data_IF_200489946134
#
_entry.id   IF_200489946134
#
_cell.length_a   1.000
_cell.length_b   1.000
_cell.length_c   1.000
_cell.angle_alpha   90.00
_cell.angle_beta   90.00
_cell.angle_gamma   90.00
#
_symmetry.space_group_name_H-M   'P 1'
#
loop_
_entity.id
_entity.type
_entity.pdbx_description
1 polymer ?
#
# COMPACT_ATOMS: atom_id res chain seq x y z
N UNK A 1 1.68 -11.42 15.37
CA UNK A 1 1.61 -12.05 16.43
C UNK A 1 1.47 -10.87 17.65
N UNK A 2 1.78 -9.76 17.21
CA UNK A 2 1.75 -8.81 17.82
C UNK A 2 0.49 -7.87 17.94
N UNK A 3 -0.31 -7.71 16.82
CA UNK A 3 -1.14 -6.81 16.85
C UNK A 3 -2.85 -7.56 17.04
N UNK A 4 -3.40 -8.81 17.34
CA UNK A 4 -4.31 -9.21 18.23
C UNK A 4 -4.66 -8.82 19.46
N UNK A 5 -3.53 -9.13 20.10
CA UNK A 5 -3.44 -8.80 21.39
C UNK A 5 -3.73 -7.02 21.94
N UNK A 6 -2.71 -6.67 20.55
CA UNK A 6 -3.37 -4.98 20.69
C UNK A 6 -4.96 -4.51 20.34
N UNK A 7 -5.64 -5.61 19.01
CA UNK A 7 -7.03 -5.16 18.96
C UNK A 7 -7.70 -5.17 19.72
N UNK A 8 -7.55 -6.25 20.73
CA UNK A 8 -8.04 -6.81 22.34
C UNK A 8 -8.09 -5.88 23.33
N UNK A 9 -6.75 -5.26 23.43
CA UNK A 9 -6.38 -4.44 24.33
C UNK A 9 -6.69 -2.49 24.05
N UNK A 10 -6.93 -2.62 23.34
CA UNK A 10 -7.84 -1.16 22.60
C UNK A 10 -9.01 -1.37 22.29
N UNK A 11 -9.88 -2.35 22.34
CA UNK A 11 -11.11 -2.40 21.84
C UNK A 11 -11.51 -2.11 20.41
N UNK A 12 -10.85 -3.04 19.61
CA UNK A 12 -10.95 -2.75 18.19
C UNK A 12 -12.41 -3.57 17.66
N UNK A 13 -12.69 -2.77 16.58
CA UNK A 13 -14.07 -3.09 16.09
C UNK A 13 -13.73 -4.70 15.14
N UNK A 14 -14.81 -5.34 15.19
CA UNK A 14 -14.56 -6.61 14.17
C UNK A 14 -15.87 -6.61 13.32
N UNK A 15 -15.69 -6.75 12.13
CA UNK A 15 -14.55 -7.47 11.47
C UNK A 15 -13.51 -6.22 11.52
N UNK A 16 -13.36 -4.76 10.87
CA UNK A 16 -12.71 -4.01 10.54
C UNK A 16 -12.82 -3.11 11.51
N UNK A 17 -11.94 -2.15 12.44
CA UNK A 17 -12.21 -0.96 13.14
C UNK A 17 -11.51 -0.13 12.03
N UNK A 18 -12.63 1.02 11.58
CA UNK A 18 -12.17 2.44 10.73
C UNK A 18 -10.97 3.32 11.42
N UNK A 19 -11.00 3.86 12.84
CA UNK A 19 -9.91 4.43 13.35
C UNK A 19 -8.72 3.61 13.14
N UNK A 20 -8.81 2.61 13.43
CA UNK A 20 -7.26 1.88 12.91
C UNK A 20 -6.91 1.55 11.88
N UNK A 21 -7.78 1.50 10.53
CA UNK A 21 -7.21 1.77 9.11
C UNK A 21 -6.57 3.12 8.87
N UNK A 22 -7.76 4.40 9.79
CA UNK A 22 -7.29 5.85 9.23
C UNK A 22 -6.27 6.03 9.87
N UNK A 23 -5.63 5.48 11.11
CA UNK A 23 -4.41 5.60 11.37
C UNK A 23 -3.43 5.17 10.57
N UNK A 24 -3.62 3.65 10.09
CA UNK A 24 -2.65 3.15 9.40
C UNK A 24 -2.23 4.27 8.14
N UNK A 25 -3.27 4.71 7.22
CA UNK A 25 -3.30 5.41 6.22
C UNK A 25 -2.67 6.71 6.70
N UNK A 26 -2.98 7.65 7.44
CA UNK A 26 -2.20 8.28 8.11
C UNK A 26 -0.75 8.20 8.29
N UNK A 27 -0.34 7.46 8.92
CA UNK A 27 1.21 7.11 9.28
C UNK A 27 1.58 6.63 7.76
N UNK A 28 1.13 5.45 6.96
CA UNK A 28 1.61 5.51 5.63
C UNK A 28 1.76 7.10 4.70
N UNK A 29 0.79 7.60 4.56
CA UNK A 29 0.68 8.87 4.29
C UNK A 29 2.00 9.94 4.06
N UNK A 30 2.25 10.13 5.31
CA UNK A 30 3.21 10.48 6.31
C UNK A 30 4.85 10.07 5.94
N UNK A 31 5.32 8.90 5.56
CA UNK A 31 6.12 8.25 5.07
C UNK A 31 6.11 8.52 4.12
N UNK A 32 4.87 8.33 2.60
CA UNK A 32 5.86 8.53 0.74
C UNK A 32 5.24 10.45 0.89
N UNK A 33 4.75 11.10 1.94
CA UNK A 33 5.28 12.59 1.83
C UNK A 33 6.93 12.88 2.19
N UNK A 34 7.00 12.15 3.42
CA UNK A 34 8.70 12.36 3.66
C UNK A 34 9.81 11.60 2.81
N UNK A 35 9.24 10.69 1.60
CA UNK A 35 9.99 10.05 0.82
C UNK A 35 9.67 10.24 -0.35
N UNK A 36 9.88 10.96 -1.25
CA UNK A 36 9.39 11.00 -2.82
C UNK A 36 9.83 10.22 -3.63
N UNK A 37 10.80 9.68 -3.57
CA UNK A 37 11.08 8.39 -3.91
C UNK A 37 9.91 7.10 -4.39
N UNK A 38 9.14 7.00 -3.21
CA UNK A 38 8.16 6.22 -3.08
C UNK A 38 7.10 6.22 -4.28
N UNK A 39 6.40 6.02 -5.35
CA UNK A 39 5.55 5.71 -6.37
C UNK A 39 4.48 5.36 -6.16
N UNK A 40 4.08 4.41 -4.99
CA UNK A 40 3.29 3.58 -4.50
C UNK A 40 3.21 3.07 -3.47
N UNK A 41 2.16 2.95 -2.26
CA UNK A 41 2.23 2.39 -1.52
C UNK A 41 0.66 1.61 -1.20
N UNK A 42 0.73 0.43 -1.17
CA UNK A 42 -0.35 -0.56 -0.62
C UNK A 42 -0.87 -1.00 0.77
N UNK A 43 -1.94 -0.30 1.39
CA UNK A 43 -2.29 -1.21 2.51
C UNK A 43 -3.35 -1.77 2.66
N UNK A 44 -3.20 -3.17 3.43
CA UNK A 44 -4.57 -4.15 4.12
C UNK A 44 -4.11 -4.31 5.13
N UNK A 45 -5.13 -4.26 6.46
CA UNK A 45 -5.27 -4.77 7.53
C UNK A 45 -4.46 -4.29 8.36
N UNK A 46 -3.24 -5.13 9.05
CA UNK A 46 -2.07 -4.52 9.18
C UNK A 46 -0.93 -4.57 8.83
N UNK A 47 -0.93 -4.57 7.67
CA UNK A 47 0.36 -4.55 6.60
C UNK A 47 0.16 -3.24 5.84
N UNK A 48 1.38 -2.73 5.63
CA UNK A 48 1.86 -1.46 4.88
C UNK A 48 2.77 -1.99 3.42
N UNK A 49 2.38 -2.01 1.98
CA UNK A 49 3.68 -2.35 1.08
C UNK A 49 4.09 -1.00 0.61
N UNK A 50 5.41 -0.58 0.48
CA UNK A 50 6.12 0.43 0.02
C UNK A 50 6.56 0.32 -1.32
N UNK A 51 6.58 0.56 -2.43
CA UNK A 51 7.18 0.79 -3.74
C UNK A 51 8.22 2.05 -4.16
N UNK A 52 9.17 1.44 -4.06
CA UNK A 52 10.35 2.80 -4.59
C UNK A 52 10.49 2.20 -6.25
N UNK A 53 10.80 3.26 -7.10
CA UNK A 53 11.27 3.28 -8.33
C UNK A 53 12.36 2.46 -8.58
N UNK A 54 12.85 2.01 -9.53
CA UNK A 54 14.12 1.46 -9.81
C UNK A 54 14.88 2.28 -10.19
N UNK A 55 14.75 3.52 -10.42
CA UNK A 55 16.08 4.61 -10.44
C UNK A 55 15.78 5.08 -8.97
N UNK A 56 15.43 4.66 -8.17
CA UNK A 56 15.54 5.20 -6.90
C UNK A 56 17.28 5.01 -6.57
N UNK A 57 17.92 6.30 -5.84
CA UNK A 57 19.27 6.57 -5.53
C UNK A 57 19.46 6.80 -3.94
N UNK A 58 17.86 6.61 -3.13
CA UNK A 58 18.09 6.78 -1.64
C UNK A 58 18.97 5.87 -1.11
N UNK A 59 19.91 6.44 -0.68
CA UNK A 59 20.38 5.75 0.50
C UNK A 59 22.11 5.25 -0.34
N UNK A 60 22.15 5.86 -1.51
CA UNK A 60 23.65 5.36 -2.53
C UNK A 60 23.05 4.33 -2.89
N UNK A 61 22.10 3.88 -3.77
CA UNK A 61 21.65 2.45 -4.16
C UNK A 61 21.96 2.21 -5.94
N UNK A 62 23.06 3.39 -6.06
CA UNK A 62 24.61 2.91 -6.33
C UNK A 62 25.26 2.68 -5.79
N UNK A 63 26.17 1.27 -5.02
CA UNK A 63 27.01 1.01 -4.85
C UNK A 63 28.02 2.33 -4.82
N UNK A 64 28.77 3.05 -3.61
CA UNK A 64 30.63 3.11 -4.72
C UNK A 64 31.18 1.53 -5.18
N UNK A 65 30.45 1.67 -6.46
CA UNK A 65 31.54 1.30 -7.81
C UNK A 65 32.64 1.65 -8.17
N UNK A 66 33.49 2.96 -7.67
CA UNK A 66 33.94 3.74 -8.12
C UNK A 66 35.30 3.85 -7.02
N UNK A 67 35.42 3.57 -5.75
CA UNK A 67 36.24 2.60 -5.24
C UNK A 67 36.49 1.70 -3.91
N UNK A 68 36.11 0.63 -4.34
CA UNK A 68 36.40 -0.56 -3.75
C UNK A 68 35.69 -1.95 -4.64
N UNK A 69 36.55 -1.60 -5.58
CA UNK A 69 36.28 -3.02 -6.37
C UNK A 69 37.09 -4.76 -5.81
N UNK A 70 37.48 -4.47 -5.05
CA UNK A 70 38.09 -5.61 -4.94
C UNK A 70 38.04 -6.56 -3.23
N UNK A 71 36.49 -6.55 -2.74
CA UNK A 71 36.66 -7.12 -1.37
C UNK A 71 35.46 -7.62 -0.87
N UNK A 72 34.08 -7.75 -1.52
CA UNK A 72 32.81 -7.56 -1.19
C UNK A 72 31.97 -8.19 -2.52
N UNK A 73 31.24 -9.45 -2.43
CA UNK A 73 30.58 -9.74 -3.38
C UNK A 73 29.53 -9.51 -2.99
N UNK A 74 28.48 -8.96 -4.40
CA UNK A 74 27.02 -8.01 -4.63
C UNK A 74 26.14 -7.93 -3.69
N UNK A 75 26.19 -8.99 -2.99
CA UNK A 75 24.93 -10.08 -2.14
C UNK A 75 24.99 -9.14 -0.75
N UNK A 76 26.45 -8.44 -0.59
CA UNK A 76 26.47 -7.25 0.80
C UNK A 76 26.12 -6.30 0.68
N UNK A 77 26.01 -5.51 -0.62
CA UNK A 77 25.75 -4.40 -0.93
C UNK A 77 24.10 -4.34 -1.34
N UNK A 78 24.19 -5.12 -1.71
CA UNK A 78 22.28 -5.32 -1.56
C UNK A 78 21.69 -5.53 -0.23
N UNK A 79 22.02 -6.29 0.82
CA UNK A 79 21.60 -6.51 1.78
C UNK A 79 21.70 -5.18 2.47
N UNK A 80 22.68 -4.52 2.57
CA UNK A 80 23.05 -2.98 3.49
C UNK A 80 22.17 -1.93 3.54
N UNK A 81 21.51 -2.05 2.32
CA UNK A 81 20.79 -0.89 1.36
C UNK A 81 19.04 -1.64 1.61
N UNK A 82 18.85 -2.68 1.76
CA UNK A 82 17.69 -3.33 2.50
C UNK A 82 17.50 -2.76 3.73
N UNK A 83 18.22 -2.92 4.29
CA UNK A 83 18.41 -2.67 5.88
C UNK A 83 18.38 -1.45 6.23
N UNK A 84 18.94 -0.51 5.60
CA UNK A 84 18.62 1.27 5.48
C UNK A 84 17.15 1.91 4.90
N UNK A 85 16.72 0.89 4.03
CA UNK A 85 15.45 1.54 3.36
C UNK A 85 14.59 0.89 4.31
N UNK A 86 14.46 -0.41 4.78
CA UNK A 86 13.73 -1.27 6.42
C UNK A 86 13.74 -0.54 7.43
N UNK A 87 14.37 -0.24 7.84
CA UNK A 87 14.81 1.04 9.13
C UNK A 87 14.42 2.29 8.98
N UNK A 88 14.63 2.76 7.93
CA UNK A 88 13.78 3.85 8.26
C UNK A 88 12.27 3.78 7.60
N UNK A 89 11.54 3.24 6.82
CA UNK A 89 10.16 3.02 6.42
C UNK A 89 9.40 2.70 8.50
N UNK A 90 10.49 1.70 8.81
CA UNK A 90 9.65 1.26 9.89
C UNK A 90 9.51 2.17 10.86
N UNK A 91 10.70 2.99 11.16
CA UNK A 91 10.77 4.00 12.13
C UNK A 91 10.09 5.33 11.69
N UNK A 92 10.06 5.61 10.82
CA UNK A 92 9.59 6.29 10.21
C UNK A 92 7.63 6.53 10.23
N UNK A 93 7.51 5.24 10.10
CA UNK A 93 5.84 4.87 9.43
C UNK A 93 5.65 4.31 11.97
N UNK A 94 6.45 4.19 12.06
CA UNK A 94 6.08 3.57 13.97
C UNK A 94 6.17 5.55 14.32
N UNK A 95 6.86 5.92 14.20
CA UNK A 95 6.81 7.32 15.00
C UNK A 95 5.45 8.43 14.45
N UNK A 96 4.85 7.98 13.46
CA UNK A 96 3.90 8.62 13.17
C UNK A 96 2.74 8.15 13.27
N UNK A 97 2.39 6.68 13.33
CA UNK A 97 1.80 6.10 14.13
C UNK A 97 1.59 6.19 15.62
N UNK A 98 2.33 6.35 16.69
CA UNK A 98 1.99 6.79 17.63
C UNK A 98 2.11 8.44 17.99
N UNK A 99 2.78 9.25 16.70
CA UNK A 99 2.19 11.02 17.18
C UNK A 99 0.88 11.14 16.77
N UNK A 100 0.29 9.90 15.35
CA UNK A 100 -1.36 10.59 15.00
C UNK A 100 -2.38 9.55 16.02
N UNK A 101 -1.41 8.70 16.91
CA UNK A 101 -3.06 7.78 17.67
C UNK A 101 -4.40 9.18 18.40
N UNK A 102 -3.81 9.97 19.36
CA UNK A 102 -4.30 10.66 19.90
C UNK A 102 -5.57 11.52 18.93
N UNK A 103 -5.14 11.46 17.78
CA UNK A 103 -5.97 12.32 16.34
C UNK A 103 -7.20 11.25 16.45
N UNK A 104 -7.16 9.44 16.31
CA UNK A 104 -8.05 8.65 16.11
C UNK A 104 -8.51 7.90 17.02
N UNK A 105 -7.93 7.94 18.70
CA UNK A 105 -8.08 7.26 19.49
C UNK A 105 -8.29 8.23 20.72
N UNK A 106 -8.64 9.19 20.61
CA UNK A 106 -8.58 10.06 21.84
C UNK A 106 -8.95 9.47 22.94
N UNK A 107 -9.95 8.86 23.33
CA UNK A 107 -10.25 8.31 24.78
C UNK A 107 -9.21 7.13 25.77
N UNK A 108 -8.12 6.45 24.19
CA UNK A 108 -7.71 5.46 24.92
C UNK A 108 -5.78 5.69 24.34
N UNK A 109 -5.76 6.50 25.09
CA UNK A 109 -4.14 6.70 25.36
C UNK A 109 -3.19 5.39 25.06
N UNK A 110 -2.41 5.44 24.34
CA UNK A 110 -1.37 4.23 24.31
C UNK A 110 -0.48 4.15 25.38
N UNK A 111 -0.19 2.68 25.66
CA UNK A 111 0.16 2.98 27.01
C UNK A 111 1.32 1.30 26.51
N UNK A 112 2.30 0.78 27.72
CA UNK A 112 3.01 0.01 27.20
C UNK A 112 2.59 -1.31 26.81
N UNK A 113 2.77 -2.39 26.02
CA UNK A 113 3.53 -2.43 25.17
C UNK A 113 3.40 -1.20 23.97
N UNK A 114 4.13 -0.54 23.20
CA UNK A 114 3.82 0.10 22.08
C UNK A 114 3.99 -0.52 20.80
N UNK A 115 3.28 0.23 20.13
CA UNK A 115 3.14 -0.15 18.39
C UNK A 115 4.59 -0.95 17.76
N UNK A 116 4.65 -2.05 17.58
CA UNK A 116 5.84 -2.15 16.94
C UNK A 116 5.69 -3.08 15.55
N UNK A 117 6.50 -2.77 14.24
CA UNK A 117 6.45 -3.37 13.21
C UNK A 117 7.28 -3.61 12.47
N UNK A 118 7.09 -4.70 12.28
CA UNK A 118 8.24 -5.38 11.28
C UNK A 118 8.44 -5.20 9.74
N UNK A 119 9.79 -5.24 9.14
CA UNK A 119 9.34 -4.50 7.60
C UNK A 119 10.65 -5.73 6.81
N UNK A 120 10.31 -6.23 5.43
CA UNK A 120 10.97 -6.37 4.77
C UNK A 120 11.10 -6.02 3.12
N UNK A 121 12.06 -6.48 2.84
CA UNK A 121 12.59 -5.82 1.26
C UNK A 121 11.80 -6.89 0.53
N UNK A 122 11.61 -6.72 -0.71
CA UNK A 122 11.91 -7.86 -1.62
C UNK A 122 12.29 -6.50 -2.99
N UNK A 123 12.93 -7.39 -4.06
CA UNK A 123 13.27 -6.75 -5.43
C UNK A 123 12.84 -7.42 -6.24
N UNK A 124 11.84 -6.63 -7.01
CA UNK A 124 11.24 -7.68 -8.11
C UNK A 124 12.01 -7.03 -9.63
N UNK A 125 12.50 -7.95 -10.70
CA UNK A 125 13.19 -7.54 -11.66
C UNK A 125 12.34 -7.47 -12.41
N UNK A 126 11.24 -7.29 -12.60
CA UNK A 126 10.26 -6.38 -13.66
C UNK A 126 9.05 -6.05 -13.45
N UNK A 127 8.91 -5.09 -13.97
CA UNK A 127 7.31 -4.24 -13.82
C UNK A 127 6.19 -5.69 -13.41
N UNK A 128 6.19 -6.15 -14.67
CA UNK A 128 5.51 -7.46 -13.82
C UNK A 128 5.26 -8.06 -13.24
N UNK A 129 6.49 -8.13 -12.49
CA UNK A 129 6.32 -8.87 -11.08
C UNK A 129 5.68 -8.15 -9.97
N UNK A 130 6.12 -6.93 -10.57
CA UNK A 130 5.59 -5.80 -9.10
C UNK A 130 3.98 -5.76 -9.11
N UNK A 131 3.72 -5.74 -10.34
CA UNK A 131 2.11 -5.78 -10.57
C UNK A 131 1.15 -6.87 -10.29
N UNK A 132 2.14 -8.67 -10.65
CA UNK A 132 1.26 -9.34 -10.15
C UNK A 132 1.26 -9.54 -8.43
N UNK A 133 2.52 -8.86 -7.71
CA UNK A 133 2.49 -8.69 -6.51
C UNK A 133 1.60 -7.99 -5.69
N UNK A 134 1.42 -6.59 -6.39
CA UNK A 134 -0.01 -5.89 -6.03
C UNK A 134 -1.50 -6.16 -6.13
N UNK A 135 -1.04 -6.95 -6.93
CA UNK A 135 -2.66 -7.73 -7.77
C UNK A 135 -2.90 -8.76 -6.95
N UNK A 136 -1.98 -9.80 -6.19
CA UNK A 136 -1.96 -10.42 -5.43
C UNK A 136 -2.30 -10.19 -4.10
N UNK A 137 -1.77 -8.91 -3.45
CA UNK A 137 -1.74 -8.34 -2.07
C UNK A 137 -3.42 -7.83 -1.93
N UNK A 138 -3.61 -7.28 -3.29
CA UNK A 138 -5.25 -6.66 -3.08
C UNK A 138 -6.46 -8.11 -3.13
N UNK A 139 -6.06 -8.58 -3.89
CA UNK A 139 -6.63 -10.03 -3.85
C UNK A 139 -7.24 -10.83 -3.09
N UNK A 140 -6.09 -11.18 -2.11
CA UNK A 140 -5.77 -11.68 -0.56
C UNK A 140 -6.77 -10.91 0.35
N UNK A 141 -6.57 -9.12 0.49
CA UNK A 141 -7.55 -8.85 0.96
C UNK A 141 -8.73 -8.62 1.00
N UNK A 142 -9.28 -8.97 -0.35
CA UNK A 142 -10.75 -9.27 -0.67
C UNK A 142 -11.57 -10.73 0.28
N UNK A 143 -10.45 -11.52 -0.33
CA UNK A 143 -11.12 -13.04 0.03
C UNK A 143 -10.65 -13.08 1.67
N UNK A 144 -9.84 -12.48 2.92
CA UNK A 144 -9.57 -11.67 4.31
C UNK A 144 -10.64 -11.69 4.37
N UNK A 145 -11.12 -10.49 3.49
CA UNK A 145 -12.49 -9.41 4.27
C UNK A 145 -13.64 -9.73 4.00
N UNK A 146 -14.13 -10.89 3.03
CA UNK A 146 -14.90 -11.51 2.85
C UNK A 146 -15.79 -12.79 3.83
N UNK A 147 -14.10 -13.31 4.21
CA UNK A 147 -14.06 -14.09 5.18
C UNK A 147 -14.37 -13.34 6.67
N UNK A 148 -13.63 -12.32 6.91
CA UNK A 148 -13.73 -11.73 8.31
C UNK A 148 -14.61 -11.22 8.41
N UNK A 149 -16.00 -10.76 7.45
CA UNK A 149 -17.30 -10.60 7.83
C UNK A 149 -18.38 -11.49 7.44
N UNK A 150 -17.94 -12.61 6.97
CA UNK A 150 -19.02 -13.84 7.50
C UNK A 150 -18.48 -14.35 8.81
N UNK A 151 -17.15 -14.28 9.05
CA UNK A 151 -16.96 -15.61 10.39
C UNK A 151 -17.49 -14.44 11.72
N UNK A 152 -17.04 -12.68 11.83
CA UNK A 152 -17.62 -11.84 12.51
C UNK A 152 -19.37 -11.47 12.64
N UNK A 153 -20.02 -11.65 11.74
CA UNK A 153 -21.22 -11.63 11.62
C UNK A 153 -22.14 -12.99 11.98
N UNK A 154 -21.34 -14.21 11.98
CA UNK A 154 -21.89 -15.34 12.70
C UNK A 154 -22.00 -15.62 13.94
N UNK A 155 -20.70 -15.02 14.36
CA UNK A 155 -20.60 -14.91 16.35
C UNK A 155 -21.44 -13.48 16.54
N UNK A 156 -21.57 -12.17 16.04
CA UNK A 156 -22.38 -11.63 16.83
C UNK A 156 -23.97 -11.11 16.31
N UNK A 157 -24.63 -12.13 15.57
CA UNK A 157 -25.47 -11.52 15.09
C UNK A 157 -25.94 -13.18 14.98
N UNK A 158 -24.92 -14.14 14.90
CA UNK A 158 -25.66 -15.99 14.73
C UNK A 158 -25.62 -16.30 15.81
N UNK A 159 -24.70 -15.40 16.93
CA UNK A 159 -24.87 -16.23 18.25
C UNK A 159 -23.78 -17.45 18.21
N UNK A 160 -23.04 -17.83 17.23
CA UNK A 160 -21.97 -18.90 16.89
C UNK A 160 -20.86 -18.28 17.78
N UNK A 161 -20.16 -19.40 18.52
CA UNK A 161 -19.06 -19.62 19.19
C UNK A 161 -17.98 -19.51 17.89
N UNK A 162 -16.84 -19.07 18.16
CA UNK A 162 -15.85 -19.13 17.04
C UNK A 162 -15.26 -20.25 16.44
N UNK A 163 -15.65 -21.47 16.92
CA UNK A 163 -15.30 -22.77 16.82
C UNK A 163 -16.51 -23.27 15.32
N UNK A 164 -17.64 -23.09 15.80
CA UNK A 164 -18.66 -23.61 15.24
C UNK A 164 -18.55 -22.27 13.62
N UNK A 165 -18.19 -21.23 13.75
CA UNK A 165 -18.29 -19.83 12.57
C UNK A 165 -17.02 -20.63 11.85
N UNK A 166 -16.14 -21.03 12.35
CA UNK A 166 -14.88 -21.89 11.35
C UNK A 166 -15.11 -22.93 10.83
N UNK A 167 -15.76 -23.94 11.55
CA UNK A 167 -16.36 -25.16 11.28
C UNK A 167 -17.31 -24.94 10.06
N UNK A 168 -18.49 -23.80 9.88
CA UNK A 168 -19.35 -23.07 9.02
C UNK A 168 -18.79 -22.75 8.24
N UNK A 169 -17.70 -22.03 7.65
CA UNK A 169 -16.78 -21.80 6.44
C UNK A 169 -16.23 -22.73 6.17
N UNK A 170 -15.73 -23.25 6.82
CA UNK A 170 -14.76 -24.29 6.21
C UNK A 170 -15.19 -25.31 5.00
N UNK A 171 -14.35 -24.87 4.06
CA UNK A 171 -14.81 -25.79 2.74
C UNK A 171 -15.60 -24.61 1.44
N UNK A 172 -16.24 -23.94 2.02
CA UNK A 172 -17.33 -22.96 1.43
C UNK A 172 -16.47 -21.82 0.50
N UNK A 173 -16.93 -21.81 -0.27
CA UNK A 173 -16.32 -20.48 -1.74
C UNK A 173 -16.60 -19.22 -1.48
N UNK A 174 -16.21 -18.21 -2.31
CA UNK A 174 -16.73 -16.72 -1.71
C UNK A 174 -18.47 -16.92 -2.34
N UNK A 175 -19.02 -17.50 -3.50
CA UNK A 175 -20.41 -17.40 -3.48
C UNK A 175 -21.17 -17.65 -2.14
N UNK A 176 -20.96 -19.01 -2.16
CA UNK A 176 -21.42 -19.12 -0.08
C UNK A 176 -21.18 -18.19 1.08
N UNK A 177 -19.96 -17.57 0.89
CA UNK A 177 -20.02 -16.52 1.94
C UNK A 177 -20.81 -15.19 1.85
N UNK A 178 -21.02 -14.96 0.92
CA UNK A 178 -21.76 -13.65 0.03
C UNK A 178 -23.59 -14.22 0.32
N UNK A 179 -23.64 -15.26 -0.16
CA UNK A 179 -24.89 -16.47 0.00
C UNK A 179 -25.55 -16.15 1.87
N UNK A 180 -24.53 -16.47 2.69
CA UNK A 180 -24.37 -16.40 3.97
C UNK A 180 -24.92 -15.30 4.66
N UNK A 181 -24.29 -14.11 4.35
CA UNK A 181 -24.18 -12.86 4.67
C UNK A 181 -25.52 -12.57 4.09
N UNK A 182 -26.06 -12.44 2.87
CA UNK A 182 -27.46 -11.84 2.51
C UNK A 182 -28.69 -12.46 3.06
N UNK A 183 -28.73 -14.04 2.80
CA UNK A 183 -29.92 -15.19 3.38
C UNK A 183 -29.94 -15.15 5.02
N UNK A 184 -28.99 -14.93 5.66
CA UNK A 184 -29.13 -14.90 7.24
C UNK A 184 -28.96 -13.34 7.80
N UNK A 185 -28.08 -12.41 7.40
CA UNK A 185 -28.04 -11.03 8.11
C UNK A 185 -28.55 -10.28 7.47
N UNK A 186 -29.05 -10.52 5.98
CA UNK A 186 -29.47 -9.31 4.87
C UNK A 186 -28.40 -8.23 4.97
N UNK A 187 -27.32 -8.73 4.86
CA UNK A 187 -26.27 -7.80 4.60
C UNK A 187 -25.24 -8.12 2.99
N UNK A 188 -24.95 -7.50 2.32
CA UNK A 188 -24.92 -7.14 1.30
C UNK A 188 -23.31 -6.83 1.02
N UNK A 189 -22.35 -7.53 0.84
CA UNK A 189 -21.27 -7.57 0.76
C UNK A 189 -20.65 -6.18 -0.10
N UNK A 190 -21.56 -5.99 -1.40
CA UNK A 190 -20.81 -5.26 -2.31
C UNK A 190 -21.19 -3.57 -1.26
N UNK A 191 -21.98 -3.91 -0.54
CA UNK A 191 -22.24 -2.13 -0.36
C UNK A 191 -21.11 -2.13 0.99
N UNK A 192 -20.11 -3.15 1.70
CA UNK A 192 -19.41 -2.77 2.51
C UNK A 192 -18.18 -1.52 1.63
N UNK A 193 -17.93 -0.98 2.88
CA UNK A 193 -17.02 0.06 2.31
C UNK A 193 -15.67 -0.30 1.09
N UNK A 194 -15.24 0.81 0.37
CA UNK A 194 -14.24 0.05 -0.62
C UNK A 194 -13.03 -0.19 0.03
N UNK A 195 -12.71 0.53 1.31
CA UNK A 195 -11.62 0.62 2.44
C UNK A 195 -11.30 -0.69 2.93
N UNK A 196 -12.82 -1.60 2.76
CA UNK A 196 -12.28 -2.33 3.35
C UNK A 196 -11.97 -3.90 2.51
N UNK A 197 -13.02 -3.30 1.24
CA UNK A 197 -13.18 -5.10 0.56
C UNK A 197 -11.23 -4.43 -0.49
N UNK A 198 -11.34 -2.72 -0.81
CA UNK A 198 -9.93 -2.97 -1.49
C UNK A 198 -8.55 -2.50 -0.89
N UNK A 199 -9.10 -2.71 0.54
CA UNK A 199 -7.76 -1.85 1.29
C UNK A 199 -7.53 -0.20 0.74
N UNK A 200 -6.16 0.12 1.06
CA UNK A 200 -5.45 1.64 0.62
C UNK A 200 -4.69 1.93 -0.04
N UNK A 201 -4.77 2.57 -1.13
CA UNK A 201 -3.36 2.93 -2.10
C UNK A 201 -3.16 4.04 -2.13
N UNK A 202 -1.96 4.26 -1.69
CA UNK A 202 -1.84 5.62 -1.98
C UNK A 202 -0.70 6.20 -2.65
N UNK A 203 -0.75 7.28 -3.38
CA UNK A 203 0.44 8.08 -4.49
C UNK A 203 0.32 8.80 -4.52
N UNK A 204 1.26 9.52 -5.62
CA UNK A 204 1.40 11.25 -6.03
C UNK A 204 0.23 11.50 -7.07
N UNK A 205 -1.27 12.30 -6.87
CA UNK A 205 -1.49 12.80 -7.60
C UNK A 205 -1.09 14.29 -8.91
N UNK A 206 -1.49 13.35 -10.31
CA UNK A 206 -1.02 14.08 -11.18
C UNK A 206 -1.91 13.89 -12.53
N UNK A 207 -2.44 14.56 -13.26
CA UNK A 207 -3.32 14.89 -14.37
C UNK A 207 -3.25 13.63 -14.51
N UNK A 208 -4.79 12.77 -14.90
CA UNK A 208 -4.52 11.42 -15.52
C UNK A 208 -4.93 11.52 -16.84
N UNK A 209 -4.40 10.49 -17.33
CA UNK A 209 -3.92 10.61 -18.92
C UNK A 209 -4.61 9.58 -19.92
N UNK A 210 -5.29 10.20 -20.33
CA UNK A 210 -6.40 8.94 -21.77
C UNK A 210 -5.37 7.97 -22.23
N UNK A 211 -5.71 6.49 -22.10
CA UNK A 211 -5.34 5.45 -22.34
C UNK A 211 -5.24 5.48 -24.04
N UNK A 212 -4.00 5.64 -24.63
CA UNK A 212 -3.64 5.92 -26.05
C UNK A 212 -4.21 4.41 -26.47
N UNK A 213 -4.85 4.67 -27.85
CA UNK A 213 -5.24 3.21 -28.55
C UNK A 213 -4.11 2.74 -29.34
N UNK A 214 -3.00 2.54 -28.79
CA UNK A 214 -1.49 2.05 -28.80
C UNK A 214 -1.47 0.55 -28.21
N UNK A 215 -1.30 -0.59 -28.26
CA UNK A 215 -1.28 -1.90 -27.84
C UNK A 215 -0.32 -2.18 -26.78
N UNK A 216 -0.06 -1.09 -26.12
CA UNK A 216 1.24 -1.34 -25.08
C UNK A 216 0.88 -0.62 -23.82
N UNK A 217 0.86 -1.27 -23.07
CA UNK A 217 0.63 -1.07 -22.14
C UNK A 217 1.43 -0.49 -21.06
N UNK A 218 1.15 0.82 -19.98
CA UNK A 218 2.32 1.25 -19.12
C UNK A 218 3.27 0.25 -18.25
N UNK A 219 2.71 -1.29 -17.94
CA UNK A 219 3.79 -2.25 -17.94
C UNK A 219 4.89 -2.31 -18.74
N UNK A 220 4.19 -2.64 -19.87
CA UNK A 220 5.21 -3.20 -21.40
C UNK A 220 6.25 -2.13 -21.28
N UNK A 221 5.76 -1.18 -21.76
CA UNK A 221 6.43 0.31 -21.74
C UNK A 221 7.43 0.77 -21.10
N UNK A 222 7.22 0.70 -19.60
CA UNK A 222 8.18 0.48 -18.50
C UNK A 222 9.41 -0.37 -18.47
N UNK A 223 8.65 -1.63 -18.81
CA UNK A 223 10.05 -2.67 -18.51
C UNK A 223 10.64 -2.55 -20.21
N UNK A 224 10.32 -1.79 -21.29
CA UNK A 224 10.96 -1.66 -22.63
C UNK A 224 12.32 -0.73 -22.12
N UNK A 225 11.83 0.24 -21.24
CA UNK A 225 12.72 1.38 -21.08
C UNK A 225 13.66 0.99 -20.20
N UNK A 226 14.24 -0.29 -19.74
CA UNK A 226 15.62 -0.79 -19.28
C UNK A 226 16.08 -0.11 -18.29
N UNK A 227 17.38 0.20 -17.79
CA UNK A 227 17.93 1.00 -17.08
C UNK A 227 17.61 2.60 -17.57
N UNK A 228 17.31 2.80 -16.31
CA UNK A 228 16.91 4.02 -15.93
C UNK A 228 18.65 5.12 -16.78
N UNK A 229 17.64 5.68 -18.08
CA UNK A 229 18.52 6.51 -18.57
C UNK A 229 19.59 7.32 -17.85
N UNK A 230 20.93 7.58 -18.26
CA UNK A 230 21.50 8.94 -17.30
C UNK A 230 21.18 10.13 -17.19
N UNK A 231 20.22 10.62 -16.26
CA UNK A 231 19.35 11.65 -16.47
C UNK A 231 20.91 12.77 -15.45
N UNK A 232 20.71 14.23 -16.03
CA UNK A 232 21.62 14.99 -15.70
C UNK A 232 21.31 15.57 -14.41
N UNK A 233 22.08 15.74 -13.38
CA UNK A 233 21.85 16.12 -11.62
C UNK A 233 21.24 17.03 -11.72
N UNK A 234 21.00 17.81 -12.56
CA UNK A 234 20.08 19.07 -12.60
C UNK A 234 18.26 18.70 -12.90
N UNK A 235 18.62 17.43 -13.85
CA UNK A 235 17.23 17.09 -14.07
C UNK A 235 16.60 15.95 -12.87
N UNK A 236 17.35 15.41 -12.59
CA UNK A 236 17.05 14.42 -11.24
C UNK A 236 16.63 15.56 -10.11
N UNK A 237 17.14 16.51 -10.00
CA UNK A 237 16.80 17.33 -8.67
C UNK A 237 15.72 17.96 -9.13
N UNK A 238 15.50 18.53 -10.25
CA UNK A 238 14.36 18.90 -10.43
C UNK A 238 12.78 17.88 -10.51
N UNK A 239 13.08 16.92 -11.07
CA UNK A 239 11.90 15.79 -10.99
C UNK A 239 11.49 15.61 -9.46
N UNK A 240 12.55 15.57 -8.59
CA UNK A 240 12.47 15.24 -6.89
C UNK A 240 11.83 16.30 -6.54
N UNK A 241 12.40 17.76 -6.73
CA UNK A 241 11.54 18.83 -6.49
C UNK A 241 9.84 18.84 -6.66
N UNK A 242 9.78 18.67 -7.73
CA UNK A 242 8.17 18.12 -8.19
C UNK A 242 7.95 16.86 -7.95
N UNK A 243 8.49 15.87 -7.60
CA UNK A 243 7.66 14.79 -6.88
C UNK A 243 7.46 14.87 -5.01
N UNK A 244 8.31 15.97 -4.64
CA UNK A 244 7.92 16.60 -3.31
C UNK A 244 7.01 17.41 -3.17
N UNK A 245 6.48 18.09 -4.54
CA UNK A 245 5.26 19.24 -4.34
C UNK A 245 4.17 18.30 -4.33
N UNK A 246 4.13 17.73 -5.26
CA UNK A 246 3.14 16.74 -5.48
C UNK A 246 1.95 16.19 -4.51
N UNK A 247 0.40 16.46 -4.20
CA UNK A 247 -0.07 16.33 -3.23
C UNK A 247 -0.69 14.44 -3.58
N UNK A 248 -0.23 14.54 -2.32
CA UNK A 248 -0.05 12.85 -1.67
C UNK A 248 -1.90 12.28 -1.66
N UNK A 249 -2.39 11.67 -2.43
CA UNK A 249 -3.81 11.17 -2.27
C UNK A 249 -3.95 9.47 -1.36
N UNK A 250 -4.77 9.00 -0.60
CA UNK A 250 -5.50 7.64 -0.28
C UNK A 250 -6.74 7.49 -1.39
N UNK A 251 -6.57 6.62 -1.98
CA UNK A 251 -7.63 6.31 -2.36
C UNK A 251 -8.19 4.40 -2.23
N UNK A 252 -9.34 4.02 -2.48
CA UNK A 252 -9.53 2.89 -2.63
C UNK A 252 -10.47 2.09 -3.68
N UNK A 253 -9.52 1.92 -4.49
CA UNK A 253 -9.69 1.96 -5.51
C UNK A 253 -9.11 -0.19 -6.62
N UNK A 254 -9.40 -0.41 -7.36
CA UNK A 254 -8.70 -1.72 -8.26
C UNK A 254 -7.53 -1.05 -8.65
N UNK A 255 -6.25 -2.02 -8.26
CA UNK A 255 -5.17 -2.00 -8.98
C UNK A 255 -4.62 -3.12 -9.58
N UNK A 256 -5.51 -3.89 -9.79
CA UNK A 256 -5.44 -5.39 -10.78
C UNK A 256 -5.56 -5.26 -11.78
N UNK A 257 -6.32 -4.60 -12.30
CA UNK A 257 -6.96 -4.03 -14.01
C UNK A 257 -5.51 -3.10 -14.62
N UNK A 258 -5.58 -2.95 -15.82
CA UNK A 258 -4.46 -1.98 -16.62
C UNK A 258 -4.85 -1.05 -16.11
N UNK A 259 -6.43 -0.67 -16.66
CA UNK A 259 -6.46 0.65 -16.36
C UNK A 259 -6.37 1.82 -15.24
N UNK A 260 -6.08 1.45 -14.24
CA UNK A 260 -5.48 1.66 -13.00
C UNK A 260 -4.08 2.25 -13.78
N UNK A 261 -2.82 1.54 -13.89
CA UNK A 261 -2.04 1.57 -14.30
C UNK A 261 -1.52 2.43 -15.90
N UNK A 262 -2.20 2.36 -16.56
CA UNK A 262 -2.35 3.19 -18.16
C UNK A 262 -2.63 4.53 -17.63
N UNK A 263 -4.00 4.84 -16.81
CA UNK A 263 -4.09 6.11 -16.80
C UNK A 263 -3.20 6.84 -15.75
N UNK A 264 -2.09 6.24 -15.24
CA UNK A 264 -1.20 6.45 -13.98
C UNK A 264 0.06 6.36 -14.34
N UNK A 265 0.84 6.42 -15.64
CA UNK A 265 1.95 6.09 -15.77
C UNK A 265 3.10 6.39 -15.33
N UNK A 266 3.10 7.94 -14.70
CA UNK A 266 3.80 8.38 -13.48
C UNK A 266 4.62 7.26 -12.91
N UNK A 267 3.32 6.34 -11.86
CA UNK A 267 3.83 5.13 -10.91
C UNK A 267 4.70 4.20 -11.50
N UNK A 268 4.84 3.79 -12.83
CA UNK A 268 5.51 3.15 -13.33
C UNK A 268 7.14 3.35 -13.94
N UNK A 269 6.77 4.77 -14.96
CA UNK A 269 8.08 5.06 -15.47
C UNK A 269 8.89 5.83 -14.81
N UNK A 270 8.65 6.55 -12.82
CA UNK A 270 9.46 7.15 -12.02
C UNK A 270 9.71 8.68 -12.40
N UNK A 271 8.72 8.69 -13.75
CA UNK A 271 8.55 10.40 -13.60
C UNK A 271 7.21 11.48 -13.81
N UNK A 272 7.56 12.48 -13.15
CA UNK A 272 6.55 13.31 -12.86
C UNK A 272 5.45 13.80 -13.36
N UNK A 273 4.17 13.35 -13.57
CA UNK A 273 3.21 13.68 -14.85
C UNK A 273 3.04 15.49 -14.05
N UNK A 274 1.72 15.72 -15.38
CA UNK A 274 1.53 17.27 -15.32
C UNK A 274 1.14 17.37 -14.04
N UNK A 275 0.97 18.56 -12.82
CA UNK A 275 0.45 18.69 -11.54
C UNK A 275 -0.96 18.73 -12.24
N UNK A 276 -2.01 18.16 -11.70
CA UNK A 276 -3.64 18.43 -12.08
C UNK A 276 -4.13 19.66 -11.87
N UNK A 277 -4.75 19.90 -12.95
CA UNK A 277 -5.57 21.28 -13.04
C UNK A 277 -6.25 21.49 -11.86
N UNK A 278 -5.96 22.70 -10.62
CA UNK A 278 -6.67 23.47 -9.68
C UNK A 278 -8.09 23.27 -9.66
N UNK A 279 -9.09 22.80 -9.18
CA UNK A 279 -10.57 23.10 -8.91
C UNK A 279 -10.88 24.41 -9.38
N UNK A 280 -9.90 25.55 -9.72
CA UNK A 280 -10.16 27.39 -10.01
C UNK A 280 -10.02 26.94 -11.45
N UNK A 281 -10.10 26.42 -12.35
CA UNK A 281 -10.03 25.87 -14.03
C UNK A 281 -10.92 25.10 -14.90
N UNK A 282 -12.14 24.58 -14.19
CA UNK A 282 -13.28 23.89 -14.37
C UNK A 282 -14.38 25.53 -14.58
N UNK A 283 -14.48 26.25 -14.02
CA UNK A 283 -15.42 27.34 -14.62
C UNK A 283 -14.55 28.42 -15.35
N UNK A 284 -14.75 28.50 -16.90
CA UNK A 284 -14.79 29.44 -17.51
C UNK A 284 -15.40 29.02 -18.86
#
# INVERSE_FOLDING_TARGET
MANSKMCAKYGFEKPNDKRALDLMNAAAKAVVTDLPEITIAYGVSDEYSFVFHKSCNLFERRARCEMQMLTYPASCIQLRICSKLVSTIVSTFTANYVFSWPTYFPDTPLSFPLPTFDGRAVCYPTVQNLRDYMSWRQADCHINNLYNTAFWKLIQLGGLDNKEAEKTLAGTLAADKNEILFSRFRINYNNEPEMFKKGSVIFREYELVEPSDHNETAAAAADALGEPAAQSKSQAEKEKKRRAKAKVIVEHIDIIKDEFWDRRPWILSGKPGQPGKSPKEIQT
#
